data_IF_511916569017
#
_entry.id   IF_511916569017
#
_cell.length_a   1.000
_cell.length_b   1.000
_cell.length_c   1.000
_cell.angle_alpha   90.00
_cell.angle_beta   90.00
_cell.angle_gamma   90.00
#
_symmetry.space_group_name_H-M   'P 1'
#
loop_
_entity.id
_entity.type
_entity.pdbx_description
1 polymer ?
#
# COMPACT_ATOMS: atom_id res chain seq x y z
N UNK A 1 -1.86 13.31 33.51
CA UNK A 1 -0.95 12.83 32.69
C UNK A 1 -2.77 11.36 33.13
N UNK A 2 -2.99 11.31 31.69
CA UNK A 2 -3.99 10.37 31.76
C UNK A 2 -3.54 8.91 31.45
N UNK A 3 -3.44 7.73 32.05
CA UNK A 3 -2.83 6.51 32.44
C UNK A 3 -3.87 5.96 31.56
N UNK A 4 -3.06 4.76 30.42
CA UNK A 4 -4.17 4.00 29.40
C UNK A 4 -3.89 2.58 29.30
N UNK A 5 -4.19 2.08 29.03
CA UNK A 5 -3.76 0.22 29.04
C UNK A 5 -2.83 0.41 28.02
N UNK A 6 -3.90 1.03 26.82
CA UNK A 6 -2.72 0.77 25.75
C UNK A 6 -2.43 1.95 24.53
N UNK A 7 -1.25 2.28 23.91
CA UNK A 7 -1.42 3.41 23.33
C UNK A 7 -0.98 2.85 21.81
N UNK A 8 -1.70 3.27 21.23
CA UNK A 8 -1.48 2.83 19.59
C UNK A 8 -0.97 4.35 18.85
N UNK A 9 0.24 3.82 17.83
CA UNK A 9 1.00 4.69 17.25
C UNK A 9 0.75 4.64 15.84
N UNK A 10 -0.27 5.70 14.93
CA UNK A 10 -0.87 5.52 13.74
C UNK A 10 -2.19 5.38 13.71
N UNK A 11 -3.19 5.90 13.34
CA UNK A 11 -4.42 5.71 12.85
C UNK A 11 -4.62 5.17 11.19
N UNK A 12 -3.71 4.33 11.08
CA UNK A 12 -4.23 3.22 9.42
C UNK A 12 -4.92 2.44 9.57
N UNK A 13 -4.62 1.42 8.55
CA UNK A 13 -5.64 -0.12 8.75
C UNK A 13 -5.39 -0.49 10.18
N UNK A 14 -3.81 -0.85 10.29
CA UNK A 14 -3.97 -1.48 11.45
C UNK A 14 -3.93 -0.96 12.44
N UNK A 15 -3.45 0.25 12.92
CA UNK A 15 -3.84 0.91 13.91
C UNK A 15 -5.98 1.14 14.43
N UNK A 16 -6.23 0.99 13.53
CA UNK A 16 -8.07 1.28 12.90
C UNK A 16 -7.99 -0.14 13.39
N UNK A 17 -7.86 -1.19 13.14
CA UNK A 17 -8.24 -2.51 13.40
C UNK A 17 -7.44 -2.93 15.03
N UNK A 18 -6.62 -2.55 15.23
CA UNK A 18 -5.92 -3.25 16.87
C UNK A 18 -6.79 -2.07 18.23
N UNK A 19 -7.14 -0.74 17.89
CA UNK A 19 -8.30 -0.08 18.59
C UNK A 19 -9.20 -0.62 18.53
N UNK A 20 -10.05 -0.92 17.29
CA UNK A 20 -11.24 -1.27 17.87
C UNK A 20 -11.60 -3.25 18.10
N UNK A 21 -10.85 -3.93 17.92
CA UNK A 21 -10.08 -5.07 18.47
C UNK A 21 -10.25 -4.95 20.35
N UNK A 22 -9.33 -4.09 20.79
CA UNK A 22 -8.96 -3.99 22.29
C UNK A 22 -10.18 -3.15 22.80
N UNK A 23 -10.95 -2.03 22.21
CA UNK A 23 -12.04 -1.16 23.07
C UNK A 23 -13.05 -2.49 23.13
N UNK A 24 -13.66 -3.84 22.13
CA UNK A 24 -14.48 -4.59 22.22
C UNK A 24 -14.04 -5.66 23.14
N UNK A 25 -12.77 -5.40 23.75
CA UNK A 25 -12.19 -5.93 25.47
C UNK A 25 -11.91 -5.29 26.06
N UNK A 26 -12.95 -4.11 26.34
CA UNK A 26 -13.07 -3.35 27.09
C UNK A 26 -11.71 -2.57 27.63
N UNK A 27 -10.82 -2.49 27.09
CA UNK A 27 -9.32 -1.64 27.59
C UNK A 27 -9.35 -0.30 27.58
N UNK A 28 -8.45 0.51 28.12
CA UNK A 28 -8.02 2.11 27.87
C UNK A 28 -7.39 1.98 26.42
N UNK A 29 -7.83 2.43 25.29
CA UNK A 29 -6.91 2.82 24.73
C UNK A 29 -6.66 4.37 23.80
N UNK A 30 -5.58 4.57 23.58
CA UNK A 30 -5.85 6.29 22.94
C UNK A 30 -4.75 5.88 21.75
N UNK A 31 -5.40 6.07 20.85
CA UNK A 31 -4.41 6.37 19.63
C UNK A 31 -3.90 7.97 19.23
N UNK A 32 -2.25 8.02 18.25
CA UNK A 32 -2.20 8.63 18.24
C UNK A 32 -1.70 8.94 16.78
N UNK A 33 -1.73 10.29 15.73
CA UNK A 33 -1.61 10.13 14.45
C UNK A 33 -1.12 11.22 13.99
N UNK A 34 -0.07 10.76 13.03
CA UNK A 34 1.50 12.12 12.94
C UNK A 34 -0.03 13.49 11.86
N UNK A 35 -0.84 12.27 11.05
CA UNK A 35 -1.58 13.35 10.39
C UNK A 35 -2.97 13.89 10.96
N UNK A 36 -3.35 15.07 10.35
CA UNK A 36 -4.66 14.93 10.16
C UNK A 36 -5.79 14.45 10.33
N UNK A 37 -5.60 13.39 9.67
CA UNK A 37 -6.64 12.38 8.96
C UNK A 37 -6.20 10.70 9.79
N UNK A 38 -7.46 10.00 9.25
CA UNK A 38 -6.85 8.48 9.24
C UNK A 38 -6.63 7.98 8.19
N UNK A 39 -6.71 6.15 8.52
CA UNK A 39 -6.39 5.63 7.27
C UNK A 39 -5.27 6.07 6.67
N UNK A 40 -4.03 6.56 7.27
CA UNK A 40 -2.69 6.69 6.91
C UNK A 40 -2.44 6.69 4.83
N UNK A 41 -2.29 5.23 4.18
CA UNK A 41 -1.97 5.40 2.99
C UNK A 41 -3.25 4.39 2.39
N UNK A 42 -4.45 4.42 3.05
CA UNK A 42 -5.76 4.27 2.23
C UNK A 42 -6.23 5.49 2.08
N UNK A 43 -6.11 6.68 1.63
CA UNK A 43 -6.24 7.92 0.88
C UNK A 43 -7.30 8.16 -0.28
N UNK A 44 -7.77 8.65 0.39
CA UNK A 44 -9.04 9.11 -1.05
C UNK A 44 -9.52 10.61 -0.89
N UNK A 45 -8.93 11.32 -2.02
CA UNK A 45 -9.22 12.88 -1.64
C UNK A 45 -10.54 12.96 -2.72
N UNK A 46 -10.99 14.83 -2.96
CA UNK A 46 -11.77 14.79 -3.78
C UNK A 46 -11.41 15.83 -4.80
N UNK A 47 -11.53 15.43 -6.37
CA UNK A 47 -11.14 16.10 -7.40
C UNK A 47 -11.80 17.39 -7.15
N UNK A 48 -11.84 18.53 -8.04
CA UNK A 48 -12.35 19.74 -8.13
C UNK A 48 -14.17 19.12 -8.16
N UNK A 49 -14.04 18.72 -9.05
CA UNK A 49 -15.68 17.91 -9.08
C UNK A 49 -16.53 17.38 -8.20
N UNK A 50 -15.44 17.40 -7.09
CA UNK A 50 -16.12 16.25 -6.35
C UNK A 50 -16.25 14.96 -5.96
N UNK A 51 -16.24 14.37 -7.06
CA UNK A 51 -15.97 13.18 -7.37
C UNK A 51 -14.75 12.33 -6.56
N UNK A 52 -14.84 11.32 -5.94
CA UNK A 52 -13.39 10.84 -4.94
C UNK A 52 -12.28 10.07 -5.98
N UNK A 53 -10.84 10.35 -5.67
CA UNK A 53 -9.87 9.97 -6.64
C UNK A 53 -9.12 9.13 -5.16
N UNK A 54 -8.44 7.99 -5.79
CA UNK A 54 -7.86 7.21 -5.13
C UNK A 54 -6.61 7.39 -4.55
N UNK A 55 -5.98 8.43 -4.04
CA UNK A 55 -4.42 8.60 -4.04
C UNK A 55 -3.32 7.36 -2.85
N UNK A 56 -4.46 6.71 -2.38
CA UNK A 56 -3.44 5.39 -1.84
C UNK A 56 -4.28 3.98 -2.14
N UNK A 57 -4.46 3.00 -1.18
CA UNK A 57 -4.69 1.52 -1.80
C UNK A 57 -6.18 2.00 -1.98
N UNK A 58 -6.62 1.51 -3.36
CA UNK A 58 -8.09 1.51 -4.26
C UNK A 58 -8.99 0.18 -4.13
N UNK A 59 -7.85 -0.91 -4.02
CA UNK A 59 -9.19 -2.19 -4.47
C UNK A 59 -9.34 -2.72 -3.03
N UNK A 60 -10.04 -3.66 -3.01
CA UNK A 60 -10.17 -4.35 -1.91
C UNK A 60 -9.76 -6.06 -2.79
N UNK A 61 -8.42 -6.54 -2.36
CA UNK A 61 -7.71 -7.45 -2.58
C UNK A 61 -8.42 -8.75 -2.09
N UNK A 62 -8.21 -9.61 -2.88
CA UNK A 62 -9.09 -11.41 -1.90
C UNK A 62 -10.35 -11.10 -1.21
N UNK A 63 -11.08 -10.31 -2.21
CA UNK A 63 -12.62 -9.16 -1.50
C UNK A 63 -13.46 -10.59 -1.52
N UNK A 64 -13.82 -11.35 -1.20
CA UNK A 64 -14.14 -12.83 -1.28
C UNK A 64 -13.77 -13.77 0.23
N UNK A 65 -12.62 -13.15 0.62
CA UNK A 65 -11.87 -13.35 1.97
C UNK A 65 -11.87 -12.18 3.26
N UNK A 66 -11.47 -10.93 2.48
CA UNK A 66 -11.69 -10.18 2.95
C UNK A 66 -12.67 -9.01 3.68
N UNK A 67 -12.36 -9.09 4.96
CA UNK A 67 -13.28 -9.01 6.27
C UNK A 67 -13.30 -7.72 5.96
N UNK A 68 -12.93 -6.33 5.13
CA UNK A 68 -12.90 -5.50 5.14
C UNK A 68 -14.13 -4.70 4.27
N UNK A 69 -14.58 -6.45 3.12
CA UNK A 69 -15.97 -6.32 2.26
C UNK A 69 -16.97 -5.81 3.61
N UNK A 70 -17.03 -6.65 4.06
CA UNK A 70 -18.21 -6.84 5.26
C UNK A 70 -18.52 -5.76 6.06
N UNK A 71 -17.56 -4.92 6.53
CA UNK A 71 -17.39 -3.53 6.88
C UNK A 71 -17.53 -2.60 6.46
N UNK A 72 -17.33 -2.63 5.17
CA UNK A 72 -17.60 -1.87 4.24
C UNK A 72 -19.45 -1.60 4.80
N UNK A 73 -19.86 -2.47 3.85
CA UNK A 73 -21.55 -3.14 3.85
C UNK A 73 -21.98 -2.79 4.85
N UNK A 74 -21.51 -2.95 6.26
CA UNK A 74 -22.34 -2.74 7.68
C UNK A 74 -21.86 -1.39 7.82
N UNK A 75 -20.98 -0.39 7.00
CA UNK A 75 -21.13 1.33 7.13
C UNK A 75 -22.01 1.88 5.99
N UNK A 76 -23.04 1.07 5.16
CA UNK A 76 -23.35 1.78 4.45
C UNK A 76 -23.27 1.95 3.28
N UNK A 77 -21.46 1.40 2.75
CA UNK A 77 -20.85 1.80 1.39
C UNK A 77 -21.27 0.69 0.48
N UNK A 78 -21.19 1.92 -0.95
CA UNK A 78 -21.32 0.81 -1.96
C UNK A 78 -19.72 -0.45 -2.73
N UNK A 79 -20.26 -1.13 -2.26
CA UNK A 79 -18.95 -2.49 -3.29
C UNK A 79 -19.27 -2.19 -4.75
N UNK A 80 -18.37 -2.03 -5.63
CA UNK A 80 -18.73 -2.32 -6.92
C UNK A 80 -17.38 -3.60 -7.30
N UNK A 81 -18.26 -4.45 -7.44
CA UNK A 81 -17.88 -5.56 -8.26
C UNK A 81 -17.40 -6.08 -9.57
N UNK A 82 -17.26 -4.92 -10.02
CA UNK A 82 -16.75 -5.45 -11.49
C UNK A 82 -15.49 -5.33 -11.34
N UNK A 83 -15.13 -6.45 -12.39
CA UNK A 83 -13.58 -6.83 -12.61
C UNK A 83 -13.04 -6.21 -12.91
N UNK A 84 -11.50 -6.02 -11.99
CA UNK A 84 -10.40 -4.74 -12.53
C UNK A 84 -9.95 -5.07 -14.04
N UNK A 85 -9.96 -3.96 -15.00
CA UNK A 85 -9.50 -3.46 -16.17
C UNK A 85 -7.70 -3.98 -16.73
N UNK A 86 -7.27 -4.49 -15.87
CA UNK A 86 -5.97 -4.64 -16.61
C UNK A 86 -5.12 -5.31 -17.51
N UNK A 87 -6.88 -6.22 -17.54
CA UNK A 87 -6.13 -7.46 -19.01
C UNK A 87 -7.94 -6.79 -20.17
N UNK A 88 -8.19 -5.27 -19.86
CA UNK A 88 -9.39 -5.01 -20.65
C UNK A 88 -8.46 -3.81 -21.73
N UNK A 89 -7.67 -4.17 -22.77
CA UNK A 89 -6.99 -3.44 -23.33
C UNK A 89 -8.19 -2.63 -23.63
N UNK A 90 -7.78 -0.96 -24.26
CA UNK A 90 -9.18 -0.27 -25.17
C UNK A 90 -8.60 -0.95 -26.61
N UNK A 91 -9.25 -1.61 -27.37
CA UNK A 91 -8.96 -2.52 -28.55
C UNK A 91 -7.64 -2.68 -28.59
N UNK A 92 -7.03 -2.65 -30.01
CA UNK A 92 -5.37 -2.52 -30.04
C UNK A 92 -4.61 -1.72 -29.82
N UNK A 93 -5.39 -0.38 -29.12
CA UNK A 93 -4.09 0.58 -29.47
C UNK A 93 -3.13 0.81 -28.72
N UNK A 94 -1.48 0.68 -29.47
CA UNK A 94 -0.81 0.50 -29.39
C UNK A 94 -0.22 -0.84 -28.37
N UNK A 95 -1.09 -1.55 -28.50
CA UNK A 95 -0.86 -3.17 -27.97
C UNK A 95 -1.33 -4.17 -29.11
N UNK A 96 -1.30 -4.95 -30.10
CA UNK A 96 -1.90 -5.72 -30.70
C UNK A 96 -2.31 -6.68 -30.37
N UNK A 97 -3.32 -7.48 -30.43
CA UNK A 97 -4.16 -8.84 -29.72
C UNK A 97 -3.50 -9.57 -29.85
N UNK A 98 -2.25 -10.24 -31.11
CA UNK A 98 -1.53 -11.21 -30.68
C UNK A 98 -0.28 -10.79 -29.75
N UNK A 99 0.50 -9.61 -29.63
CA UNK A 99 1.56 -9.31 -28.65
C UNK A 99 0.17 -9.64 -27.24
N UNK A 100 -0.41 -9.13 -27.45
CA UNK A 100 -1.07 -9.24 -25.74
C UNK A 100 -1.13 -10.73 -25.21
N UNK A 101 -1.64 -11.37 -26.30
CA UNK A 101 -1.59 -12.81 -26.34
C UNK A 101 -0.22 -13.27 -25.66
N UNK A 102 0.87 -12.88 -26.21
CA UNK A 102 2.15 -13.45 -26.06
C UNK A 102 3.25 -12.84 -24.62
N UNK A 103 2.45 -11.68 -24.28
CA UNK A 103 2.74 -11.25 -23.38
C UNK A 103 2.36 -11.98 -22.29
N UNK A 104 0.74 -11.98 -21.87
CA UNK A 104 0.20 -13.14 -21.09
C UNK A 104 0.64 -14.10 -21.16
N UNK A 105 1.46 -14.88 -22.10
CA UNK A 105 1.75 -16.01 -22.14
C UNK A 105 3.25 -15.97 -21.47
N UNK A 106 4.01 -15.10 -21.52
CA UNK A 106 5.07 -14.58 -21.05
C UNK A 106 5.04 -14.14 -19.33
N UNK A 107 4.47 -13.42 -19.41
CA UNK A 107 4.01 -13.25 -17.96
C UNK A 107 3.23 -15.00 -16.78
N UNK A 108 2.67 -15.73 -17.57
CA UNK A 108 2.26 -16.62 -17.08
C UNK A 108 3.62 -18.16 -16.55
N UNK A 109 4.49 -17.63 -17.69
CA UNK A 109 5.75 -18.49 -17.34
C UNK A 109 6.42 -18.16 -16.60
N UNK A 110 6.62 -16.54 -16.13
CA UNK A 110 7.89 -15.93 -15.35
C UNK A 110 6.60 -16.45 -13.66
N UNK A 111 5.32 -16.29 -13.40
CA UNK A 111 4.42 -16.96 -12.67
C UNK A 111 4.74 -18.42 -12.28
N UNK A 112 4.88 -19.26 -12.87
CA UNK A 112 5.08 -20.55 -12.92
C UNK A 112 6.40 -20.91 -12.55
N UNK A 113 7.97 -19.60 -13.06
CA UNK A 113 8.83 -19.97 -12.49
C UNK A 113 9.36 -19.64 -10.97
N UNK A 114 8.50 -18.42 -11.02
CA UNK A 114 8.51 -17.92 -9.29
C UNK A 114 8.47 -18.74 -8.23
N UNK A 115 7.02 -19.74 -8.81
CA UNK A 115 5.95 -20.66 -7.64
C UNK A 115 7.51 -21.61 -7.41
N UNK A 116 8.14 -22.52 -8.57
CA UNK A 116 8.78 -23.47 -8.43
C UNK A 116 10.14 -22.89 -7.94
N UNK A 117 10.28 -21.92 -8.11
CA UNK A 117 11.59 -21.62 -7.37
C UNK A 117 11.15 -21.22 -5.72
N UNK A 118 9.91 -20.93 -5.22
CA UNK A 118 9.54 -19.89 -4.32
C UNK A 118 9.58 -21.18 -3.10
N UNK A 119 9.54 -22.83 -3.68
CA UNK A 119 9.67 -23.75 -2.81
C UNK A 119 11.23 -24.37 -2.60
N UNK A 120 12.21 -23.80 -3.30
CA UNK A 120 13.21 -23.89 -3.73
C UNK A 120 14.00 -23.80 -2.14
N UNK A 121 15.53 -24.55 -1.60
CA UNK A 121 16.31 -23.82 -0.80
C UNK A 121 17.11 -23.09 -1.07
N UNK A 122 17.26 -21.87 -0.42
CA UNK A 122 17.59 -20.16 -0.88
C UNK A 122 16.35 -19.40 -1.76
N UNK A 123 16.35 -18.06 -1.20
CA UNK A 123 15.79 -17.05 -1.94
C UNK A 123 16.88 -16.26 -3.07
N UNK A 124 16.24 -15.57 -3.68
CA UNK A 124 17.22 -15.56 -4.82
C UNK A 124 15.84 -13.77 -5.20
N UNK A 125 16.96 -12.87 -6.10
CA UNK A 125 15.68 -11.85 -6.66
C UNK A 125 14.96 -12.64 -7.98
N UNK A 126 13.88 -12.14 -7.97
CA UNK A 126 12.73 -12.34 -9.08
C UNK A 126 13.60 -12.49 -10.28
N UNK A 127 13.95 -11.42 -11.23
CA UNK A 127 14.77 -11.02 -12.05
C UNK A 127 15.70 -12.05 -12.95
N UNK A 128 16.08 -13.18 -11.56
CA UNK A 128 16.94 -14.24 -11.72
C UNK A 128 15.74 -15.05 -13.01
N UNK A 129 14.81 -15.25 -12.54
CA UNK A 129 13.99 -16.10 -13.75
C UNK A 129 13.50 -15.76 -14.33
N UNK A 130 13.69 -14.28 -14.99
CA UNK A 130 13.32 -13.97 -16.36
C UNK A 130 14.20 -14.96 -17.60
N UNK A 131 12.96 -14.74 -18.93
CA UNK A 131 13.64 -15.17 -19.96
C UNK A 131 14.78 -14.63 -20.77
N UNK A 132 16.13 -14.69 -20.57
CA UNK A 132 17.07 -13.31 -21.40
C UNK A 132 16.22 -13.27 -22.42
N UNK A 133 15.91 -14.30 -23.41
CA UNK A 133 15.52 -13.71 -24.82
C UNK A 133 14.50 -13.19 -24.86
N UNK A 134 13.32 -13.34 -23.89
CA UNK A 134 11.98 -12.19 -23.89
C UNK A 134 11.97 -11.15 -24.38
N UNK A 135 11.43 -10.64 -25.33
CA UNK A 135 11.64 -8.90 -25.74
C UNK A 135 10.79 -8.10 -24.66
N UNK A 136 9.70 -9.33 -23.64
CA UNK A 136 8.36 -8.75 -22.77
C UNK A 136 9.43 -8.41 -21.33
N UNK A 137 10.48 -8.41 -21.43
CA UNK A 137 11.83 -8.07 -19.56
C UNK A 137 10.95 -6.90 -19.69
N UNK A 138 11.29 -5.71 -20.61
CA UNK A 138 11.09 -4.44 -19.92
C UNK A 138 9.66 -4.18 -19.25
N UNK A 139 8.53 -5.08 -19.86
CA UNK A 139 7.00 -4.97 -19.29
C UNK A 139 6.61 -5.52 -18.30
N UNK A 140 7.14 -6.62 -18.08
CA UNK A 140 7.63 -7.52 -16.97
C UNK A 140 8.19 -6.75 -15.62
N UNK A 141 9.17 -5.87 -15.83
CA UNK A 141 9.42 -5.30 -15.14
C UNK A 141 8.61 -4.21 -14.66
N UNK A 142 8.22 -3.47 -15.48
CA UNK A 142 7.11 -2.34 -14.88
C UNK A 142 5.88 -3.05 -14.60
N UNK A 143 5.51 -4.29 -14.71
CA UNK A 143 4.16 -4.86 -14.25
C UNK A 143 4.82 -5.41 -12.81
N UNK A 144 6.00 -5.63 -12.31
CA UNK A 144 6.03 -5.82 -11.04
C UNK A 144 6.49 -4.71 -9.61
N UNK A 145 6.58 -3.14 -10.83
CA UNK A 145 6.97 -2.24 -10.44
C UNK A 145 5.34 -1.15 -9.76
N UNK A 146 4.26 -1.82 -10.63
CA UNK A 146 2.68 -1.60 -10.76
C UNK A 146 2.01 -2.72 -9.42
N UNK A 147 2.67 -3.70 -9.47
CA UNK A 147 1.93 -4.81 -7.84
C UNK A 147 2.82 -4.96 -7.02
N UNK A 148 4.61 -4.61 -6.98
CA UNK A 148 5.16 -4.76 -5.37
C UNK A 148 5.77 -3.34 -5.69
N UNK A 149 5.85 -2.34 -6.27
CA UNK A 149 6.75 -1.04 -5.94
C UNK A 149 7.95 -1.06 -6.34
N UNK A 150 8.74 -1.93 -7.30
CA UNK A 150 9.51 -2.23 -6.92
C UNK A 150 9.56 -2.74 -8.30
N UNK A 151 11.08 -3.68 -9.57
CA UNK A 151 11.62 -4.02 -10.08
C UNK A 151 11.79 -5.41 -9.69
N UNK A 152 11.85 -6.20 -10.50
CA UNK A 152 12.38 -7.61 -10.39
C UNK A 152 13.63 -8.07 -9.34
N UNK A 153 14.44 -7.56 -10.06
CA UNK A 153 16.17 -7.15 -9.12
C UNK A 153 15.86 -7.06 -7.43
N UNK A 154 14.98 -6.04 -7.13
CA UNK A 154 14.60 -6.22 -5.73
C UNK A 154 13.69 -7.14 -4.76
N UNK A 155 13.10 -8.09 -5.84
CA UNK A 155 11.63 -8.77 -5.25
C UNK A 155 12.49 -9.96 -5.02
N UNK A 156 12.38 -10.30 -3.42
CA UNK A 156 12.39 -11.93 -3.23
C UNK A 156 11.44 -12.79 -3.57
N UNK A 157 11.60 -13.88 -4.25
CA UNK A 157 11.00 -15.03 -5.08
C UNK A 157 10.18 -15.55 -3.56
N UNK A 158 11.01 -15.97 -2.71
CA UNK A 158 10.14 -16.40 -1.65
C UNK A 158 8.89 -15.90 -1.03
N UNK A 159 9.36 -14.81 -0.60
CA UNK A 159 8.40 -13.25 -0.48
C UNK A 159 7.27 -13.03 -1.08
N UNK A 160 7.16 -12.87 -2.43
CA UNK A 160 6.18 -12.88 -3.03
C UNK A 160 5.90 -14.40 -3.15
N UNK A 161 5.79 -15.47 -3.33
CA UNK A 161 5.27 -16.83 -3.46
C UNK A 161 4.53 -17.05 -2.15
N UNK A 162 5.26 -15.88 -1.33
CA UNK A 162 3.80 -16.23 -0.07
C UNK A 162 2.80 -15.63 0.46
N UNK A 163 2.62 -14.96 -0.66
CA UNK A 163 1.34 -13.73 -0.77
C UNK A 163 0.01 -14.03 -1.40
N UNK A 164 -0.86 -14.13 -0.56
CA UNK A 164 -2.48 -14.80 -0.99
C UNK A 164 -2.93 -14.06 -1.54
N UNK A 165 -3.57 -14.67 -2.98
CA UNK A 165 -4.55 -13.55 -3.78
C UNK A 165 -5.15 -14.21 -4.31
N UNK A 166 -6.55 -14.45 -3.83
CA UNK A 166 -8.15 -15.01 -4.72
C UNK A 166 -8.06 -14.93 -5.94
N UNK A 167 -7.49 -13.49 -6.76
CA UNK A 167 -7.61 -12.86 -7.71
C UNK A 167 -8.75 -12.38 -7.44
N UNK A 168 -9.55 -11.74 -6.77
CA UNK A 168 -10.94 -11.47 -6.40
C UNK A 168 -10.77 -9.92 -6.35
N UNK A 169 -10.95 -9.01 -6.70
CA UNK A 169 -11.05 -7.71 -6.11
C UNK A 169 -11.97 -6.43 -6.66
N UNK A 170 -12.59 -6.06 -5.71
CA UNK A 170 -13.50 -5.27 -6.13
C UNK A 170 -13.15 -3.65 -5.34
N UNK A 171 -13.90 -2.82 -5.24
CA UNK A 171 -13.66 -1.37 -4.99
C UNK A 171 -15.15 -0.52 -4.15
N UNK A 172 -14.50 0.44 -3.07
CA UNK A 172 -15.56 0.72 -2.81
C UNK A 172 -16.01 2.38 -3.76
N UNK A 173 -16.84 2.48 -3.73
CA UNK A 173 -17.75 3.64 -5.22
C UNK A 173 -16.93 5.17 -4.18
N UNK A 174 -17.44 5.01 -2.91
CA UNK A 174 -17.27 6.25 -2.34
C UNK A 174 -15.76 6.66 -1.35
N UNK A 175 -15.11 5.71 -2.43
CA UNK A 175 -13.48 5.81 -1.73
C UNK A 175 -13.06 5.02 -0.48
N UNK A 176 -11.74 4.69 -0.69
CA UNK A 176 -11.53 3.43 0.54
C UNK A 176 -11.13 4.50 2.20
N UNK A 177 -10.93 5.78 1.90
CA UNK A 177 -11.37 6.36 3.13
C UNK A 177 -12.44 6.78 4.10
N UNK A 178 -13.34 6.24 3.09
CA UNK A 178 -14.54 5.89 3.56
C UNK A 178 -15.09 5.20 4.71
N UNK A 179 -14.59 4.00 4.38
CA UNK A 179 -14.16 3.27 5.57
C UNK A 179 -13.29 3.46 6.60
N UNK A 180 -12.24 3.78 6.01
CA UNK A 180 -11.51 3.57 7.33
C UNK A 180 -12.12 5.09 8.58
N UNK A 181 -12.61 5.79 8.04
CA UNK A 181 -13.42 7.24 8.45
C UNK A 181 -14.37 6.20 9.43
N UNK A 182 -15.25 5.36 8.94
CA UNK A 182 -16.37 4.45 9.63
C UNK A 182 -15.98 3.55 10.87
N UNK A 183 -14.38 2.77 10.49
CA UNK A 183 -13.44 2.10 11.64
C UNK A 183 -13.05 3.26 12.46
N UNK A 184 -12.93 4.21 12.72
CA UNK A 184 -12.70 5.50 13.41
C UNK A 184 -13.22 5.95 14.20
N UNK A 185 -14.66 5.53 13.77
CA UNK A 185 -16.27 5.93 14.66
C UNK A 185 -15.88 5.79 15.84
N UNK A 186 -16.06 6.24 16.81
CA UNK A 186 -16.08 6.10 18.73
C UNK A 186 -14.82 5.97 19.18
N UNK A 187 -13.65 6.02 18.42
CA UNK A 187 -12.33 5.78 18.79
C UNK A 187 -11.36 6.77 19.57
N UNK A 188 -10.63 7.04 20.48
CA UNK A 188 -10.22 8.62 20.72
C UNK A 188 -8.62 8.42 20.11
N UNK A 189 -8.78 9.41 19.35
CA UNK A 189 -7.78 9.41 18.43
C UNK A 189 -7.69 10.98 18.81
N UNK A 190 -6.28 11.14 18.86
CA UNK A 190 -5.22 12.40 18.69
C UNK A 190 -4.27 12.02 17.24
N UNK A 191 -5.26 13.52 16.81
CA UNK A 191 -4.62 13.68 15.47
C UNK A 191 -3.55 15.02 15.61
N UNK A 192 -2.87 14.74 14.49
CA UNK A 192 -1.56 16.31 14.05
C UNK A 192 -0.40 15.54 15.71
N UNK A 193 -0.09 14.78 16.15
CA UNK A 193 0.44 13.98 17.52
C UNK A 193 1.59 13.21 17.01
N UNK A 194 2.29 13.68 16.60
CA UNK A 194 3.35 12.56 15.52
C UNK A 194 4.35 12.35 16.90
N UNK A 195 4.78 10.89 17.33
CA UNK A 195 5.57 9.92 17.97
C UNK A 195 6.87 10.09 18.04
N UNK A 196 7.51 11.08 19.18
CA UNK A 196 9.59 11.42 18.35
C UNK A 196 10.35 10.27 19.41
N UNK A 197 9.50 9.75 20.86
CA UNK A 197 10.26 8.50 21.34
C UNK A 197 9.61 7.35 21.92
N UNK A 198 9.46 6.58 22.02
CA UNK A 198 9.07 5.12 22.78
C UNK A 198 9.74 4.82 23.76
N UNK A 199 9.82 5.20 25.31
CA UNK A 199 10.77 4.93 26.12
C UNK A 199 10.34 3.59 26.77
N UNK A 200 10.87 2.40 27.00
CA UNK A 200 10.25 1.51 27.89
C UNK A 200 11.36 0.92 28.45
N UNK A 201 12.04 1.67 28.90
CA UNK A 201 13.18 1.24 30.15
C UNK A 201 12.54 1.00 31.33
N UNK A 202 11.60 1.93 31.73
CA UNK A 202 11.04 1.96 33.16
C UNK A 202 9.48 0.76 32.93
N UNK A 203 8.92 0.66 34.50
CA UNK A 203 7.84 -0.17 34.71
C UNK A 203 6.81 0.26 33.52
N UNK A 204 5.88 1.49 32.84
CA UNK A 204 5.18 1.63 31.79
C UNK A 204 5.97 2.23 30.57
N UNK A 205 5.03 1.92 29.59
CA UNK A 205 5.76 2.72 28.27
C UNK A 205 5.29 4.54 28.14
N UNK A 206 6.82 5.07 27.89
CA UNK A 206 6.27 6.40 27.92
C UNK A 206 6.49 6.75 26.14
N UNK A 207 5.58 7.76 25.95
CA UNK A 207 5.10 8.03 24.81
C UNK A 207 5.71 9.43 24.45
N UNK A 208 6.82 9.84 23.66
CA UNK A 208 7.00 11.44 23.72
C UNK A 208 6.55 11.98 22.33
N UNK A 209 5.54 12.68 22.66
CA UNK A 209 4.44 13.93 21.55
C UNK A 209 4.64 15.38 21.68
N UNK A 210 4.69 15.92 20.91
CA UNK A 210 4.69 17.70 20.53
C UNK A 210 3.53 17.95 21.66
N UNK A 211 2.56 17.08 22.07
CA UNK A 211 1.14 17.33 22.81
C UNK A 211 1.76 16.92 24.13
N UNK A 212 2.82 17.22 25.06
CA UNK A 212 2.90 16.21 25.69
C UNK A 212 3.40 14.38 26.05
N UNK A 213 3.96 13.93 27.25
CA UNK A 213 4.06 12.74 27.35
C UNK A 213 2.46 11.95 27.33
N UNK A 214 2.79 10.12 26.83
CA UNK A 214 1.55 9.70 27.56
C UNK A 214 2.27 8.49 28.10
N UNK A 215 1.23 8.24 29.05
CA UNK A 215 1.85 6.78 29.59
C UNK A 215 0.77 5.60 29.50
N UNK A 216 1.49 4.41 28.89
CA UNK A 216 0.72 3.19 28.93
C UNK A 216 1.16 1.99 29.96
N UNK A 217 0.80 1.05 29.90
CA UNK A 217 1.02 -0.67 30.42
C UNK A 217 1.97 -1.03 28.53
N UNK A 218 1.55 -1.01 27.97
CA UNK A 218 1.72 -1.31 26.50
C UNK A 218 1.87 -0.29 25.63
N UNK A 219 2.53 -0.54 24.22
CA UNK A 219 2.11 0.27 22.87
C UNK A 219 2.37 -0.68 21.73
N UNK A 220 1.22 0.01 20.51
CA UNK A 220 1.55 -0.92 19.11
C UNK A 220 1.78 -0.19 18.28
N UNK A 221 2.82 -0.30 18.10
CA UNK A 221 3.72 0.51 16.63
C UNK A 221 3.06 -0.08 15.21
N UNK A 222 2.49 0.98 14.57
CA UNK A 222 2.05 0.72 13.28
C UNK A 222 2.32 1.40 12.20
N UNK A 223 3.60 2.21 12.14
CA UNK A 223 4.24 2.81 11.84
C UNK A 223 5.28 2.17 10.40
N UNK A 224 4.89 2.60 9.09
CA UNK A 224 5.71 2.26 8.03
C UNK A 224 7.02 1.90 7.96
N UNK A 225 7.76 0.77 7.53
CA UNK A 225 8.65 0.59 7.95
C UNK A 225 10.00 1.26 7.53
N UNK A 226 9.87 2.22 6.55
CA UNK A 226 10.91 3.34 5.94
C UNK A 226 10.20 4.63 7.15
N UNK A 227 9.35 4.71 7.80
CA UNK A 227 9.35 5.83 8.87
C UNK A 227 10.03 5.10 10.15
N UNK A 228 10.12 3.67 10.45
CA UNK A 228 11.18 3.66 11.29
C UNK A 228 12.54 3.27 11.15
N UNK A 229 12.81 3.04 10.26
CA UNK A 229 14.44 3.11 9.62
C UNK A 229 14.24 4.82 9.34
N UNK A 230 13.81 5.65 9.38
CA UNK A 230 14.52 7.39 9.46
C UNK A 230 14.96 7.92 10.63
N UNK A 231 14.76 7.20 11.56
CA UNK A 231 14.83 7.67 12.90
C UNK A 231 14.46 8.80 13.59
N UNK A 232 13.43 8.87 12.67
CA UNK A 232 12.26 10.23 13.36
C UNK A 232 11.40 9.66 14.65
N UNK A 233 11.61 8.44 15.04
CA UNK A 233 10.80 7.42 15.56
C UNK A 233 11.67 6.92 16.82
N UNK A 234 12.24 7.09 17.94
CA UNK A 234 13.07 6.60 18.61
C UNK A 234 12.65 5.42 19.49
N UNK A 235 13.47 4.57 19.76
CA UNK A 235 13.23 3.68 20.82
C UNK A 235 13.92 3.74 22.09
N UNK A 236 13.40 3.84 23.22
CA UNK A 236 14.84 3.70 24.37
C UNK A 236 14.52 2.49 25.74
N UNK A 237 15.12 1.41 26.15
CA UNK A 237 16.23 1.04 25.14
C UNK A 237 16.60 0.92 23.54
N UNK A 238 17.61 0.90 22.67
CA UNK A 238 17.30 0.70 21.45
C UNK A 238 16.85 -0.15 20.94
N UNK A 239 16.03 -1.06 19.70
CA UNK A 239 15.72 -2.18 19.39
C UNK A 239 16.60 -2.41 18.04
N UNK A 240 17.76 -3.02 18.02
CA UNK A 240 18.23 -2.80 16.52
C UNK A 240 17.68 -3.93 15.64
N UNK A 241 17.27 -5.18 16.18
CA UNK A 241 16.96 -6.44 15.70
C UNK A 241 15.23 -5.76 14.84
N UNK A 242 14.70 -4.84 15.46
CA UNK A 242 13.59 -4.54 15.25
C UNK A 242 13.95 -3.80 13.48
N UNK A 243 14.73 -2.76 13.98
CA UNK A 243 15.38 -1.83 12.85
C UNK A 243 15.51 -2.50 11.66
N UNK A 244 16.93 -3.56 12.28
CA UNK A 244 17.15 -4.55 11.06
C UNK A 244 16.17 -5.63 10.53
N UNK A 245 15.04 -5.59 11.03
CA UNK A 245 13.87 -6.16 10.36
C UNK A 245 13.34 -5.57 9.32
N UNK A 246 12.91 -3.89 10.08
CA UNK A 246 12.06 -3.31 9.00
C UNK A 246 12.81 -2.77 7.57
N UNK A 247 14.66 -3.00 8.18
CA UNK A 247 15.83 -2.07 6.92
C UNK A 247 15.31 -3.36 5.89
N UNK A 248 15.21 -4.95 6.18
CA UNK A 248 15.00 -5.68 5.23
C UNK A 248 13.62 -5.66 4.43
N UNK A 249 12.79 -5.04 5.18
CA UNK A 249 11.11 -4.70 4.59
C UNK A 249 11.18 -3.43 3.74
N UNK A 250 12.45 -2.65 2.87
CA UNK A 250 11.71 -1.06 2.46
C UNK A 250 10.51 -1.62 1.69
N UNK A 251 10.36 -0.05 1.61
CA UNK A 251 8.85 0.34 0.87
C UNK A 251 9.34 0.87 -0.62
N UNK A 252 8.58 -0.19 -1.22
CA UNK A 252 8.77 0.13 -2.91
C UNK A 252 7.62 1.20 -3.16
N UNK A 253 8.05 2.23 -4.25
CA UNK A 253 6.64 3.05 -4.69
C UNK A 253 6.19 2.58 -5.66
N UNK A 254 4.79 2.87 -6.15
CA UNK A 254 3.57 3.26 -6.76
C UNK A 254 2.91 4.74 -6.50
N UNK A 255 3.16 5.27 -7.76
CA UNK A 255 2.56 6.45 -7.54
C UNK A 255 1.19 6.64 -8.62
N UNK A 256 0.38 7.52 -8.12
CA UNK A 256 -0.51 7.91 -9.40
C UNK A 256 -0.84 9.57 -9.46
N UNK A 257 -1.63 9.29 -10.87
CA UNK A 257 -1.58 10.55 -11.33
C UNK A 257 -3.08 10.17 -11.72
N UNK A 258 -3.87 11.54 -11.61
CA UNK A 258 -5.50 11.93 -11.86
C UNK A 258 -5.33 12.74 -12.92
N UNK A 259 -5.94 12.76 -14.20
CA UNK A 259 -6.29 13.43 -15.52
C UNK A 259 -7.84 13.04 -15.60
N UNK A 260 -8.27 14.47 -15.24
CA UNK A 260 -9.65 15.14 -16.17
C UNK A 260 -9.81 14.54 -17.26
N UNK A 261 -10.14 13.29 -17.98
CA UNK A 261 -10.50 13.54 -19.77
C UNK A 261 -11.76 13.88 -20.22
N UNK A 262 -11.59 15.18 -21.02
CA UNK A 262 -12.74 15.60 -21.65
C UNK A 262 -12.93 14.76 -22.69
N UNK A 263 -14.46 14.77 -22.93
CA UNK A 263 -15.37 13.81 -24.40
C UNK A 263 -14.99 12.43 -23.89
N UNK A 264 -14.59 11.77 -22.72
CA UNK A 264 -14.17 10.84 -21.95
C UNK A 264 -15.61 9.73 -22.53
N UNK A 265 -16.55 10.36 -22.91
CA UNK A 265 -17.68 8.98 -23.24
C UNK A 265 -17.07 8.36 -24.64
N UNK A 266 -16.61 9.18 -25.42
CA UNK A 266 -15.70 7.75 -26.53
C UNK A 266 -14.98 6.74 -26.07
N UNK A 267 -14.45 6.82 -25.06
CA UNK A 267 -13.36 5.87 -24.18
C UNK A 267 -14.78 4.69 -23.70
N UNK A 268 -14.21 3.16 -23.82
CA UNK A 268 -15.15 2.03 -22.88
C UNK A 268 -14.58 2.88 -21.40
N UNK A 269 -15.83 2.52 -20.68
CA UNK A 269 -15.49 2.48 -18.90
C UNK A 269 -14.70 1.34 -18.32
N UNK A 270 -14.16 1.57 -17.39
CA UNK A 270 -12.86 0.80 -17.13
C UNK A 270 -12.37 -0.18 -17.96
N UNK A 271 -11.73 0.49 -18.50
CA UNK A 271 -10.69 0.32 -20.05
C UNK A 271 -9.37 0.90 -19.26
N UNK A 272 -8.45 -0.38 -20.22
CA UNK A 272 -6.60 -0.21 -19.71
C UNK A 272 -6.17 -0.07 -20.69
N UNK A 273 -5.02 0.96 -20.62
CA UNK A 273 -3.90 1.02 -21.61
C UNK A 273 -2.60 1.09 -21.03
N UNK A 274 -1.99 0.39 -22.00
CA UNK A 274 -0.08 0.51 -21.21
C UNK A 274 0.53 1.36 -22.10
N UNK A 275 1.76 2.80 -21.54
CA UNK A 275 2.22 2.75 -22.03
C UNK A 275 3.47 2.41 -23.30
N UNK A 276 4.40 2.63 -23.17
CA UNK A 276 5.59 2.45 -23.68
C UNK A 276 5.93 0.43 -23.46
N UNK A 277 5.57 -0.63 -24.57
CA UNK A 277 5.49 -2.04 -24.49
C UNK A 277 7.18 -2.32 -23.88
N UNK A 278 8.41 -1.64 -24.43
CA UNK A 278 9.17 -2.18 -24.87
C UNK A 278 10.60 -1.15 -23.52
N UNK A 279 9.89 -0.93 -22.88
CA UNK A 279 10.50 0.19 -21.51
C UNK A 279 9.88 -0.22 -20.28
N UNK A 280 10.66 -0.26 -18.93
CA UNK A 280 10.41 -0.77 -18.00
C UNK A 280 9.53 1.47 -16.96
N UNK A 281 10.39 2.36 -17.74
CA UNK A 281 10.02 3.88 -17.87
C UNK A 281 8.84 3.72 -18.67
N UNK A 282 7.68 3.58 -18.16
CA UNK A 282 6.02 3.30 -18.38
C UNK A 282 5.04 3.45 -17.80
N UNK A 283 3.78 4.15 -17.95
CA UNK A 283 2.59 3.96 -17.12
C UNK A 283 1.55 3.14 -17.52
N UNK A 284 0.66 2.58 -16.76
CA UNK A 284 -0.36 1.63 -16.47
C UNK A 284 -1.65 2.65 -16.34
N UNK A 285 -2.54 2.79 -16.93
CA UNK A 285 -3.34 3.86 -17.37
C UNK A 285 -4.96 3.18 -17.34
N UNK A 286 -5.47 3.50 -16.34
CA UNK A 286 -6.77 3.05 -16.18
C UNK A 286 -7.89 4.06 -16.55
N UNK A 287 -8.89 3.85 -17.60
CA UNK A 287 -9.61 4.94 -18.38
C UNK A 287 -11.09 4.34 -17.92
N UNK A 288 -11.66 5.97 -16.94
CA UNK A 288 -12.76 5.67 -16.94
C UNK A 288 -12.97 4.86 -15.98
N UNK A 289 -12.12 5.06 -14.75
CA UNK A 289 -12.41 4.04 -13.63
C UNK A 289 -13.84 4.61 -13.15
N UNK A 290 -14.50 3.55 -12.69
CA UNK A 290 -16.45 3.86 -12.37
C UNK A 290 -16.61 4.33 -13.65
N UNK A 291 -16.92 4.90 -14.49
CA UNK A 291 -17.67 5.22 -15.96
C UNK A 291 -17.02 6.95 -15.67
N UNK A 292 -16.32 7.48 -14.76
CA UNK A 292 -16.05 8.85 -14.28
C UNK A 292 -15.00 9.49 -15.71
N UNK A 293 -15.35 10.98 -15.96
CA UNK A 293 -14.35 11.27 -16.85
C UNK A 293 -13.02 11.66 -16.10
N UNK A 294 -11.99 10.41 -16.12
CA UNK A 294 -10.89 10.30 -15.48
C UNK A 294 -10.14 9.46 -15.96
N UNK A 295 -8.77 9.82 -15.82
CA UNK A 295 -7.74 8.75 -16.31
C UNK A 295 -7.19 8.11 -14.59
N UNK A 296 -6.92 7.77 -14.11
CA UNK A 296 -5.83 7.18 -13.37
C UNK A 296 -4.82 6.42 -13.50
N UNK A 297 -3.90 7.03 -13.65
CA UNK A 297 -2.93 6.71 -14.11
C UNK A 297 -1.62 6.00 -12.64
N UNK A 298 -0.89 5.02 -13.04
CA UNK A 298 0.34 4.24 -12.18
C UNK A 298 1.73 4.14 -12.85
N UNK A 299 2.30 4.86 -12.04
CA UNK A 299 3.91 4.60 -11.89
C UNK A 299 4.47 4.44 -11.18
N UNK A 300 5.41 3.38 -10.98
CA UNK A 300 6.04 2.20 -10.10
C UNK A 300 7.81 2.04 -10.24
N UNK A 301 8.47 1.32 -9.09
CA UNK A 301 9.80 1.44 -8.92
C UNK A 301 10.99 2.77 -9.03
N UNK A 302 11.68 2.83 -9.36
CA UNK A 302 12.64 4.00 -9.90
C UNK A 302 12.49 4.73 -10.45
N UNK A 303 11.31 4.29 -11.68
CA UNK A 303 11.22 5.55 -12.38
C UNK A 303 9.62 6.53 -11.57
N UNK A 304 9.11 5.65 -10.84
CA UNK A 304 8.60 6.70 -10.15
C UNK A 304 8.99 7.46 -9.33
N UNK A 305 10.22 7.00 -8.92
CA UNK A 305 11.17 8.07 -8.00
C UNK A 305 11.72 9.06 -8.43
N UNK A 306 12.09 8.39 -9.48
CA UNK A 306 12.79 10.14 -10.43
C UNK A 306 11.97 11.07 -10.75
N UNK A 307 10.43 10.59 -10.86
CA UNK A 307 9.23 11.47 -11.19
C UNK A 307 9.11 12.00 -10.25
N UNK A 308 9.12 12.03 -8.84
CA UNK A 308 8.71 12.21 -7.87
C UNK A 308 9.57 13.48 -7.41
N UNK A 309 10.94 13.48 -7.54
CA UNK A 309 12.22 13.84 -8.08
C UNK A 309 12.37 15.05 -8.49
N UNK A 310 11.38 15.40 -9.55
CA UNK A 310 11.23 16.05 -11.09
C UNK A 310 9.78 17.53 -10.57
N UNK A 311 9.13 16.49 -9.75
CA UNK A 311 7.52 17.11 -9.44
C UNK A 311 6.58 16.40 -10.31
N UNK A 312 5.18 17.17 -9.59
CA UNK A 312 4.11 16.68 -10.32
C UNK A 312 3.86 17.41 -11.66
N UNK A 313 4.44 18.36 -12.17
CA UNK A 313 4.68 19.07 -13.22
C UNK A 313 5.21 17.71 -14.76
N UNK A 314 6.11 16.79 -14.16
CA UNK A 314 7.39 16.11 -14.53
C UNK A 314 6.01 14.50 -14.42
N UNK A 315 5.42 14.54 -14.09
CA UNK A 315 4.17 13.21 -13.92
C UNK A 315 3.51 13.22 -14.82
N UNK A 316 3.03 14.48 -14.73
CA UNK A 316 1.77 15.28 -15.89
C UNK A 316 2.41 15.27 -17.27
N UNK A 317 3.42 15.68 -17.29
CA UNK A 317 4.23 15.80 -19.11
C UNK A 317 4.42 14.63 -19.35
N UNK A 318 5.00 13.25 -18.93
CA UNK A 318 4.89 12.00 -19.14
C UNK A 318 4.21 11.65 -19.54
N UNK A 319 2.89 11.25 -18.37
CA UNK A 319 1.56 10.89 -18.64
C UNK A 319 1.31 11.09 -20.02
N UNK A 320 1.16 12.15 -20.23
CA UNK A 320 0.21 12.99 -21.65
C UNK A 320 1.27 12.85 -22.65
N UNK A 321 2.07 12.41 -22.79
CA UNK A 321 3.23 12.21 -23.69
C UNK A 321 2.81 11.22 -23.95
N UNK A 322 2.67 9.96 -23.43
CA UNK A 322 2.64 8.67 -23.68
C UNK A 322 1.45 8.25 -24.23
N UNK A 323 0.44 9.08 -23.80
CA UNK A 323 -1.00 8.96 -24.08
C UNK A 323 -1.44 9.35 -25.36
N UNK A 324 -0.46 10.95 -25.75
CA UNK A 324 -0.42 11.07 -27.02
C UNK A 324 0.04 10.83 -28.12
N UNK A 325 1.00 9.86 -27.68
CA UNK A 325 1.44 8.75 -28.50
C UNK A 325 0.65 7.67 -29.00
N UNK A 326 -0.12 7.18 -27.94
CA UNK A 326 -1.00 6.17 -27.83
C UNK A 326 -2.21 6.39 -29.50
N UNK A 327 -2.86 7.80 -28.56
CA UNK A 327 -4.27 8.53 -28.94
C UNK A 327 -4.30 8.99 -29.97
N UNK A 328 -2.73 9.72 -30.27
CA UNK A 328 -2.76 11.09 -30.71
C UNK A 328 -2.72 12.21 -30.09
N UNK A 329 -1.54 13.14 -31.16
CA UNK A 329 -1.69 14.66 -30.06
C UNK A 329 -2.73 15.56 -30.28
N UNK A 330 -4.14 15.22 -30.40
CA UNK A 330 -5.17 15.71 -30.35
C UNK A 330 -5.73 15.66 -28.92
N UNK A 331 -5.31 14.56 -28.20
CA UNK A 331 -5.70 14.18 -26.59
C UNK A 331 -5.27 15.11 -25.70
N UNK A 332 -3.71 16.02 -26.12
CA UNK A 332 -3.49 16.46 -24.83
C UNK A 332 -4.41 17.75 -24.61
N UNK A 333 -5.30 18.26 -25.82
CA UNK A 333 -6.17 18.99 -25.26
C UNK A 333 -7.08 18.85 -24.28
N UNK A 334 -7.38 17.84 -24.15
CA UNK A 334 -8.58 16.68 -23.58
C UNK A 334 -8.39 16.31 -21.83
N UNK A 335 -6.41 16.27 -21.78
CA UNK A 335 -6.18 16.14 -20.68
C UNK A 335 -5.92 17.19 -19.92
N UNK A 336 -6.61 17.06 -18.40
CA UNK A 336 -5.70 18.06 -17.41
C UNK A 336 -5.53 17.58 -15.90
N UNK A 337 -4.51 17.64 -15.65
CA UNK A 337 -3.69 17.25 -14.66
C UNK A 337 -4.53 17.49 -13.50
N UNK A 338 -5.41 16.62 -12.08
CA UNK A 338 -5.97 17.25 -11.33
C UNK A 338 -5.39 16.70 -9.86
N UNK A 339 -4.36 15.79 -9.63
CA UNK A 339 -3.15 15.25 -8.47
C UNK A 339 -2.46 14.05 -8.88
N UNK A 340 -0.88 14.05 -7.84
CA UNK A 340 -0.22 13.21 -8.40
C UNK A 340 0.41 13.10 -7.13
N UNK A 341 0.36 11.77 -6.70
CA UNK A 341 0.97 11.43 -5.46
C UNK A 341 3.03 11.70 -5.79
N UNK A 342 3.25 11.76 -3.91
CA UNK A 342 4.64 11.27 -3.78
C UNK A 342 5.04 10.44 -2.86
N UNK A 343 4.78 9.18 -2.12
CA UNK A 343 4.91 8.65 -1.38
C UNK A 343 6.18 8.31 -0.89
N UNK A 344 7.04 8.46 -1.87
CA UNK A 344 8.49 8.25 -1.51
C UNK A 344 8.82 9.97 -0.35
N UNK A 345 8.12 10.98 -0.59
CA UNK A 345 8.56 11.90 -0.25
C UNK A 345 7.53 12.38 1.08
N UNK A 346 6.63 11.67 1.58
CA UNK A 346 5.35 11.62 2.23
C UNK A 346 6.19 11.43 3.70
N UNK A 347 6.13 12.35 4.82
CA UNK A 347 7.22 11.52 5.88
C UNK A 347 6.54 11.17 6.75
N UNK A 348 5.32 10.69 6.47
CA UNK A 348 4.85 9.75 7.49
C UNK A 348 4.44 8.40 6.50
N UNK A 349 5.39 8.17 5.69
CA UNK A 349 4.71 7.17 5.02
C UNK A 349 6.27 6.48 4.18
N UNK A 350 6.58 7.56 3.38
CA UNK A 350 8.59 7.03 2.80
C UNK A 350 8.12 6.29 1.86
N UNK A 351 7.03 5.99 1.25
CA UNK A 351 7.17 4.50 0.18
C UNK A 351 5.25 4.36 0.19
N UNK A 352 5.08 3.35 -0.73
CA UNK A 352 4.34 3.04 -0.79
C UNK A 352 3.59 1.20 -0.36
N UNK A 353 4.17 0.57 -0.42
CA UNK A 353 4.18 -0.73 0.29
C UNK A 353 5.30 -1.82 0.39
N UNK A 354 5.51 -2.68 1.33
CA UNK A 354 6.40 -3.12 1.91
C UNK A 354 7.02 -4.27 0.80
N UNK A 355 8.10 -4.52 0.49
CA UNK A 355 8.17 -5.75 -0.44
C UNK A 355 9.79 -6.03 0.53
N UNK A 356 10.10 -7.49 0.15
CA UNK A 356 11.21 -8.27 1.65
C UNK A 356 12.60 -8.35 0.41
N UNK A 357 13.60 -7.63 1.13
CA UNK A 357 14.74 -8.09 -0.03
C UNK A 357 14.91 -9.27 -0.15
N UNK A 358 15.50 -9.85 -1.58
CA UNK A 358 16.46 -11.38 -1.61
C UNK A 358 16.95 -12.04 0.12
N UNK A 359 16.22 -12.71 0.17
CA UNK A 359 17.13 -13.46 1.47
C UNK A 359 16.64 -13.34 2.53
N UNK A 360 15.59 -12.67 2.71
CA UNK A 360 15.24 -11.61 3.67
C UNK A 360 13.05 -11.97 4.31
N UNK A 361 12.85 -12.79 3.47
CA UNK A 361 11.26 -13.22 3.52
C UNK A 361 10.63 -13.47 4.93
N UNK A 362 11.85 -14.04 5.63
CA UNK A 362 11.30 -13.49 6.93
C UNK A 362 11.75 -12.43 8.52
N UNK A 363 12.12 -11.49 7.66
CA UNK A 363 11.75 -10.36 8.41
C UNK A 363 10.55 -10.00 8.99
N UNK A 364 9.42 -10.16 7.81
CA UNK A 364 8.22 -10.35 8.20
C UNK A 364 8.11 -10.44 9.26
N UNK A 365 8.16 -11.96 9.74
CA UNK A 365 7.55 -12.52 11.30
C UNK A 365 8.64 -12.04 12.20
N UNK A 366 9.92 -11.91 11.82
CA UNK A 366 11.00 -10.97 13.11
C UNK A 366 10.61 -9.66 13.56
N UNK A 367 10.06 -8.74 12.40
CA UNK A 367 8.99 -7.14 12.63
C UNK A 367 8.10 -7.81 13.36
N UNK A 368 7.23 -8.76 12.94
CA UNK A 368 5.62 -8.85 14.09
C UNK A 368 6.27 -9.64 15.52
N UNK A 369 6.63 -9.75 15.91
CA UNK A 369 7.46 -10.14 17.45
C UNK A 369 7.14 -9.36 18.35
N UNK A 370 6.99 -9.51 19.56
CA UNK A 370 6.62 -8.33 20.31
C UNK A 370 8.23 -8.12 21.12
N UNK A 371 7.92 -7.20 21.59
CA UNK A 371 9.08 -6.71 23.21
C UNK A 371 8.55 -6.83 24.27
N UNK A 372 9.32 -8.13 25.04
CA UNK A 372 8.82 -7.89 26.51
C UNK A 372 7.68 -8.22 26.49
N UNK A 373 6.58 -8.60 25.88
CA UNK A 373 5.26 -8.33 25.96
C UNK A 373 5.01 -6.85 26.57
N UNK A 374 5.47 -6.04 25.75
CA UNK A 374 5.28 -4.30 26.36
C UNK A 374 5.34 -3.77 24.71
N UNK A 375 5.76 -3.94 23.82
CA UNK A 375 5.83 -3.23 22.53
C UNK A 375 5.61 -4.50 21.14
N UNK A 376 4.48 -4.02 20.87
CA UNK A 376 4.07 -4.88 19.70
C UNK A 376 4.04 -3.89 18.59
N UNK A 377 4.04 -4.48 16.83
CA UNK A 377 4.25 -3.98 15.86
C UNK A 377 3.35 -4.95 15.32
N UNK A 378 2.84 -4.28 14.19
CA UNK A 378 2.02 -3.91 13.21
C UNK A 378 1.38 -2.94 12.17
N UNK A 379 0.92 -3.36 10.94
CA UNK A 379 1.26 -3.10 9.99
C UNK A 379 1.44 -4.51 8.57
N UNK A 380 1.08 -3.73 7.61
CA UNK A 380 1.14 -4.68 6.46
C UNK A 380 2.47 -5.59 6.53
N UNK A 381 3.60 -4.76 6.49
CA UNK A 381 4.84 -5.39 6.54
C UNK A 381 5.29 -6.63 7.43
N UNK A 382 4.13 -6.40 8.88
CA UNK A 382 4.32 -7.80 9.52
C UNK A 382 3.37 -8.78 9.14
N UNK A 383 3.18 -8.96 7.76
CA UNK A 383 2.03 -10.14 7.29
C UNK A 383 2.76 -10.72 6.28
N UNK A 384 2.66 -12.26 7.09
CA UNK A 384 3.89 -13.06 5.86
C UNK A 384 2.82 -13.59 4.19
N UNK A 385 1.42 -13.19 4.65
CA UNK A 385 0.34 -13.46 3.70
C UNK A 385 0.11 -12.64 2.98
N UNK A 386 -0.35 -11.67 3.81
CA UNK A 386 -1.39 -10.93 3.20
C UNK A 386 -0.41 -9.17 3.18
N UNK A 387 0.70 -8.90 3.25
CA UNK A 387 1.50 -7.95 2.75
C UNK A 387 1.19 -6.87 1.67
N UNK A 388 1.18 -5.62 2.00
CA UNK A 388 1.39 -4.99 1.28
C UNK A 388 0.00 -4.25 0.48
N UNK A 389 -0.93 -4.89 1.82
CA UNK A 389 -2.20 -5.15 1.55
C UNK A 389 -3.50 -3.82 2.42
N UNK A 390 -4.27 -3.50 2.31
CA UNK A 390 -4.95 -2.55 3.53
C UNK A 390 -5.34 -3.92 4.72
N UNK A 391 -5.78 -4.98 3.79
CA UNK A 391 -6.84 -5.95 5.25
C UNK A 391 -5.54 -6.94 5.83
N UNK A 392 -4.56 -6.82 5.16
CA UNK A 392 -3.48 -7.35 6.03
C UNK A 392 -2.73 -6.46 6.84
N UNK A 393 -2.85 -5.39 6.83
CA UNK A 393 -2.60 -4.36 7.68
C UNK A 393 -4.14 -4.46 8.84
N UNK A 394 -4.76 -4.39 8.39
CA UNK A 394 -5.98 -4.20 9.32
C UNK A 394 -5.84 -5.99 10.25
N UNK A 395 -5.93 -7.14 9.57
CA UNK A 395 -5.43 -8.21 10.48
C UNK A 395 -4.14 -8.51 11.47
N UNK A 396 -3.37 -7.74 10.93
CA UNK A 396 -2.30 -7.54 12.03
C UNK A 396 -2.29 -6.82 13.19
N UNK A 397 -2.64 -5.85 12.91
CA UNK A 397 -3.80 -4.88 14.22
C UNK A 397 -4.69 -5.77 15.09
N UNK A 398 -5.46 -6.51 14.35
CA UNK A 398 -6.07 -7.07 15.55
C UNK A 398 -5.21 -8.08 16.44
N UNK A 399 -4.30 -9.12 15.33
CA UNK A 399 -3.18 -10.24 15.94
C UNK A 399 -2.50 -9.51 16.94
N UNK A 400 -1.93 -8.30 17.15
CA UNK A 400 -1.37 -7.22 17.81
C UNK A 400 -2.40 -6.95 19.03
N UNK A 401 -3.34 -6.46 19.09
CA UNK A 401 -4.29 -6.54 19.71
C UNK A 401 -4.57 -7.82 20.75
N UNK A 402 -4.87 -8.51 20.27
CA UNK A 402 -4.97 -10.26 20.86
C UNK A 402 -4.05 -10.22 21.79
N UNK A 403 -2.57 -10.37 21.13
CA UNK A 403 -1.11 -10.12 21.79
C UNK A 403 -1.10 -9.54 23.15
N UNK A 404 -1.50 -8.29 22.98
CA UNK A 404 -1.94 -6.89 23.88
C UNK A 404 -2.96 -7.49 25.01
N UNK A 405 -4.05 -7.83 24.75
CA UNK A 405 -4.98 -8.49 25.97
C UNK A 405 -4.43 -9.85 26.77
N UNK A 406 -3.67 -10.54 25.74
CA UNK A 406 -3.46 -12.03 26.78
C UNK A 406 -2.09 -11.30 27.84
N UNK A 407 -1.14 -10.34 26.99
CA UNK A 407 0.02 -9.98 28.04
C UNK A 407 -0.67 -9.48 29.41
N UNK A 408 -1.72 -8.07 29.08
CA UNK A 408 -2.79 -7.55 30.03
C UNK A 408 -3.03 -8.48 31.66
N UNK A 409 -3.93 -9.52 30.69
CA UNK A 409 -4.08 -10.88 31.88
C UNK A 409 -3.30 -10.96 32.51
N UNK A 410 -1.61 -11.50 32.26
CA UNK A 410 -0.70 -11.92 32.71
C UNK A 410 -0.51 -11.51 33.91
N UNK A 411 -0.51 -9.63 33.98
CA UNK A 411 0.22 -8.65 34.84
C UNK A 411 -1.35 -8.36 35.87
#
# INVERSE_FOLDING_TARGET
MSECDVVIIGAGAAGLGAARRLATAGAAVRVVEARDRVGGRAWTARAPSGLPIELGCAWLHSADENELCALALQSSLTIDKTRPPWRSQIKDVGFPPADQTDFRAALARLFVRLDEAGDADGDQPADRLLDPSSRWNPLLNATSTYMNGVELDQLSVRDFCRYHDTGVNWRIVEGYSSLMAALATGLDITFQCPVSTIDHSGSQVRIETPLGDLRARTAIVTVPTDVLCAGDLRFHPALPDKLGAATMLPLGVADKLYLKLDGAEEFPKDSHLYGALDSVRTGSYHVRPFGRPLIEVYFGGRFARELEAEGEAAFASFAVGQLAALLGEGVRKRLHPIAATAWARDPYARGSYSHAMPGHADARAALAAPVDARIFFAGEACMVHDFSTAHGAYRSGMAAADAVIAALAKR
#
